data_IF_446448451284
#
_entry.id   IF_446448451284
#
_cell.length_a   1.000
_cell.length_b   1.000
_cell.length_c   1.000
_cell.angle_alpha   90.00
_cell.angle_beta   90.00
_cell.angle_gamma   90.00
#
_symmetry.space_group_name_H-M   'P 1'
#
loop_
_entity.id
_entity.type
_entity.pdbx_description
1 polymer ?
#
# COMPACT_ATOMS: atom_id res chain seq x y z
N UNK A 1 -20.94 -12.50 -7.86
CA UNK A 1 -20.65 -11.68 -7.06
C UNK A 1 -19.59 -10.69 -6.70
N UNK A 2 -19.88 -9.25 -6.58
CA UNK A 2 -19.52 -8.14 -6.41
C UNK A 2 -18.66 -8.10 -5.10
N UNK A 3 -17.21 -8.12 -5.56
CA UNK A 3 -16.27 -7.71 -4.04
C UNK A 3 -16.54 -6.11 -4.11
N UNK A 4 -16.23 -4.98 -3.18
CA UNK A 4 -15.83 -3.71 -3.50
C UNK A 4 -14.58 -4.00 -3.44
N UNK A 5 -14.07 -3.07 -4.11
CA UNK A 5 -12.08 -2.98 -3.56
C UNK A 5 -11.73 -3.06 -2.66
N UNK A 6 -12.81 -2.07 -1.46
CA UNK A 6 -11.98 -2.08 -0.33
C UNK A 6 -12.03 -3.50 0.50
N UNK A 7 -12.38 -4.49 0.26
CA UNK A 7 -12.89 -5.71 0.62
C UNK A 7 -11.76 -6.51 0.17
N UNK A 8 -11.29 -6.33 -0.86
CA UNK A 8 -10.28 -7.06 -1.29
C UNK A 8 -9.01 -6.45 -1.03
N UNK A 9 -8.92 -4.96 -0.36
CA UNK A 9 -7.67 -4.75 -0.22
C UNK A 9 -7.08 -5.45 1.75
N UNK A 10 -8.41 -5.68 2.38
CA UNK A 10 -8.37 -5.75 3.71
C UNK A 10 -8.11 -7.27 3.33
N UNK A 11 -8.21 -8.05 2.92
CA UNK A 11 -8.20 -9.44 2.42
C UNK A 11 -6.62 -9.87 2.16
N UNK A 12 -6.13 -8.53 1.59
CA UNK A 12 -4.82 -8.55 0.62
C UNK A 12 -3.91 -8.32 2.18
N UNK A 13 -4.46 -7.06 3.38
CA UNK A 13 -3.60 -7.24 4.19
C UNK A 13 -3.69 -8.24 5.06
N UNK A 14 -4.63 -8.77 5.54
CA UNK A 14 -4.85 -10.14 6.26
C UNK A 14 -3.98 -11.24 5.58
N UNK A 15 -3.97 -11.39 4.43
CA UNK A 15 -3.11 -12.46 3.87
C UNK A 15 -1.45 -11.74 3.98
N UNK A 16 -0.78 -10.96 3.85
CA UNK A 16 0.26 -10.51 4.15
C UNK A 16 0.54 -10.27 5.60
N UNK A 17 -0.31 -10.33 6.44
CA UNK A 17 0.22 -10.07 7.95
C UNK A 17 0.57 -11.89 8.27
N UNK A 18 -0.61 -12.48 7.54
CA UNK A 18 -0.06 -14.13 7.48
C UNK A 18 1.03 -14.92 7.34
N UNK A 19 1.52 -14.07 6.19
CA UNK A 19 2.30 -15.03 5.19
C UNK A 19 3.82 -13.93 5.29
N UNK A 20 3.55 -13.01 6.13
CA UNK A 20 4.94 -12.19 5.89
C UNK A 20 5.17 -11.41 4.93
N UNK A 21 4.33 -11.30 4.24
CA UNK A 21 4.37 -9.98 2.97
C UNK A 21 4.79 -8.77 3.50
N UNK A 22 5.69 -8.37 2.28
CA UNK A 22 6.08 -6.78 2.24
C UNK A 22 5.08 -5.80 1.12
N UNK A 23 4.36 -5.10 2.02
CA UNK A 23 3.03 -4.19 1.19
C UNK A 23 4.16 -3.27 0.75
N UNK A 24 3.31 -2.59 -0.32
CA UNK A 24 3.92 -1.33 -1.04
C UNK A 24 2.57 -0.61 -1.12
N UNK A 25 2.18 0.46 -0.83
CA UNK A 25 1.16 1.49 -0.95
C UNK A 25 1.21 2.29 -2.18
N UNK A 26 0.83 2.09 -3.18
CA UNK A 26 1.01 3.46 -5.04
C UNK A 26 -0.39 3.55 -5.07
N UNK A 27 -0.80 5.47 -5.11
CA UNK A 27 -1.31 5.45 -5.17
C UNK A 27 -2.47 6.94 -4.13
N UNK A 28 -3.76 7.26 -4.51
CA UNK A 28 -4.21 8.45 -4.10
C UNK A 28 -3.79 9.18 -3.57
N UNK A 29 -4.10 10.55 -3.07
CA UNK A 29 -4.14 11.53 -2.71
C UNK A 29 -3.17 11.57 -1.35
N UNK A 30 -2.08 12.10 -1.28
CA UNK A 30 -0.81 12.42 0.44
C UNK A 30 -1.75 12.19 1.23
N UNK A 31 -2.68 12.81 1.37
CA UNK A 31 -3.50 12.53 2.63
C UNK A 31 -4.63 11.24 2.70
N UNK A 32 -4.61 11.04 2.03
CA UNK A 32 -5.05 9.09 1.70
C UNK A 32 -4.18 7.93 1.69
N UNK A 33 -3.50 8.46 1.31
CA UNK A 33 -2.37 7.72 1.52
C UNK A 33 -1.52 7.77 2.81
N UNK A 34 -1.28 8.61 3.77
CA UNK A 34 -1.54 8.61 4.96
C UNK A 34 -2.15 7.78 6.02
N UNK A 35 -3.00 7.43 5.56
CA UNK A 35 -4.20 6.62 6.27
C UNK A 35 -3.71 5.41 6.05
N UNK A 36 -2.65 4.60 5.21
CA UNK A 36 -2.11 3.56 4.99
C UNK A 36 -1.47 3.47 6.82
N UNK A 37 -1.16 4.20 7.44
CA UNK A 37 -0.61 3.48 8.63
C UNK A 37 -1.44 3.07 9.61
N UNK A 38 -3.01 3.40 9.34
CA UNK A 38 -4.10 2.67 9.92
C UNK A 38 -4.12 1.10 9.89
N UNK A 39 -3.41 0.39 8.94
CA UNK A 39 -3.56 -0.73 8.47
C UNK A 39 -2.70 -0.92 9.98
N UNK A 40 -1.90 -0.66 10.18
CA UNK A 40 -1.02 -0.86 11.23
C UNK A 40 -1.91 -1.00 12.55
N UNK A 41 -2.91 -0.70 13.38
CA UNK A 41 -3.49 -0.39 14.01
C UNK A 41 -4.25 -1.60 14.32
N UNK A 42 -4.79 -2.36 12.79
CA UNK A 42 -5.47 -3.43 12.49
C UNK A 42 -5.38 -4.93 12.62
N UNK A 43 -3.55 -4.68 11.50
CA UNK A 43 -2.96 -5.73 11.31
C UNK A 43 -1.44 -5.46 11.70
N UNK A 44 -0.96 -5.99 13.12
CA UNK A 44 0.15 -5.16 13.78
C UNK A 44 1.39 -5.92 13.64
N UNK A 45 1.20 -6.92 12.45
CA UNK A 45 2.45 -7.85 11.96
C UNK A 45 2.61 -7.28 10.39
N UNK A 46 1.33 -6.28 9.95
CA UNK A 46 1.74 -6.18 8.78
C UNK A 46 3.11 -5.37 8.30
N UNK A 47 3.34 -6.05 7.30
CA UNK A 47 5.18 -5.39 6.84
C UNK A 47 4.97 -3.90 5.47
N UNK A 48 4.70 -3.34 6.06
CA UNK A 48 4.52 -1.91 5.14
C UNK A 48 6.01 -1.46 4.55
N UNK A 49 6.16 -1.82 3.40
CA UNK A 49 7.97 -1.01 3.22
C UNK A 49 7.78 -0.13 2.64
N UNK A 50 7.04 1.20 2.02
CA UNK A 50 7.01 2.13 1.80
C UNK A 50 5.79 2.51 0.78
N UNK A 51 5.29 3.91 0.99
CA UNK A 51 4.05 4.30 0.36
C UNK A 51 4.74 5.56 -1.23
N UNK A 52 4.17 5.63 -2.01
CA UNK A 52 4.06 6.46 -3.15
C UNK A 52 2.62 7.06 -3.48
N UNK A 53 2.35 8.36 -3.38
CA UNK A 53 1.67 9.01 -3.98
C UNK A 53 1.09 8.74 -5.50
N UNK A 54 0.20 8.64 -5.97
CA UNK A 54 -0.60 8.27 -6.98
C UNK A 54 -0.62 9.40 -9.03
N UNK A 55 0.00 10.86 -7.51
CA UNK A 55 -0.37 11.93 -8.24
C UNK A 55 0.84 12.84 -8.90
N UNK A 56 1.74 12.01 -8.48
CA UNK A 56 3.07 12.61 -9.18
C UNK A 56 3.23 12.53 -11.14
N UNK A 57 3.51 13.60 -11.21
CA UNK A 57 4.13 13.68 -12.79
C UNK A 57 4.96 12.72 -13.39
N UNK A 58 4.82 12.01 -14.40
CA UNK A 58 4.88 10.77 -15.17
C UNK A 58 7.15 10.81 -15.05
N UNK A 59 7.58 11.92 -14.40
CA UNK A 59 9.31 12.16 -14.47
C UNK A 59 9.30 11.34 -12.70
N UNK A 60 8.95 11.36 -12.08
CA UNK A 60 8.63 11.18 -10.41
C UNK A 60 8.55 9.59 -10.60
N UNK A 61 7.72 8.90 -11.59
CA UNK A 61 7.15 7.50 -11.99
C UNK A 61 8.40 6.71 -11.42
N UNK A 62 9.40 7.17 -12.51
CA UNK A 62 10.68 6.43 -12.93
C UNK A 62 11.90 6.36 -11.52
N UNK A 63 11.87 7.57 -10.62
CA UNK A 63 12.37 7.07 -9.83
C UNK A 63 12.12 6.21 -8.75
N UNK A 64 10.94 5.93 -8.65
CA UNK A 64 10.50 4.85 -8.03
C UNK A 64 10.97 3.72 -7.70
N UNK A 65 10.89 2.96 -9.30
CA UNK A 65 11.53 1.93 -9.57
C UNK A 65 12.80 1.69 -9.84
N UNK A 66 13.80 2.99 -9.70
CA UNK A 66 15.29 3.04 -9.78
C UNK A 66 15.76 2.36 -8.36
N UNK A 67 15.12 2.99 -7.23
CA UNK A 67 15.43 2.90 -6.07
C UNK A 67 15.40 1.44 -4.78
N UNK A 68 14.64 0.56 -5.71
CA UNK A 68 14.22 -0.36 -5.21
C UNK A 68 15.08 -1.59 -6.19
N UNK A 69 16.20 -2.03 -6.83
CA UNK A 69 17.41 -2.68 -7.57
C UNK A 69 17.98 -2.90 -6.23
#
# INVERSE_FOLDING_TARGET
MRVAGADLMQQICAQAEKKGYRIFIYGAKKEVNRGAERLRERHSAIQIVGRANGYGKEEDMGALVLSHS
#
